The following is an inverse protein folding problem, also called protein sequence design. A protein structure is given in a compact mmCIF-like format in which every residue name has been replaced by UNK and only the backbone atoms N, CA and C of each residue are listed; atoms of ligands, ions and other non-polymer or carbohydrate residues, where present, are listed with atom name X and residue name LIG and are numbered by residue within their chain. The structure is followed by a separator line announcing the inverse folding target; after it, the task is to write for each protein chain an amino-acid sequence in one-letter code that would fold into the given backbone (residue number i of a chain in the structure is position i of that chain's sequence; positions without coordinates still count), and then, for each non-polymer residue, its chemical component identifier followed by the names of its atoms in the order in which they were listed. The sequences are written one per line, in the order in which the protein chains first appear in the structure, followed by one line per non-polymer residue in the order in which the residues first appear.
data_IF_339752239632
#
_entry.id   IF_339752239632
#
_cell.length_a   1.000
_cell.length_b   1.000
_cell.length_c   1.000
_cell.angle_alpha   90.00
_cell.angle_beta   90.00
_cell.angle_gamma   90.00
#
_symmetry.space_group_name_H-M   'P 1'
#
loop_
_entity.id
_entity.type
_entity.pdbx_description
1 polymer ?
#
# COMPACT_ATOMS: atom_id res chain seq x y z
N UNK A 1 9.17 -14.08 9.72
CA UNK A 1 9.41 -13.29 8.65
C UNK A 1 10.35 -12.36 8.44
N UNK A 2 11.13 -12.94 7.26
CA UNK A 2 12.92 -12.75 7.31
C UNK A 2 12.60 -10.58 6.86
N UNK A 3 13.79 -9.77 7.59
CA UNK A 3 13.60 -8.52 7.13
C UNK A 3 13.76 -7.99 5.88
N UNK A 4 14.26 -9.05 5.08
CA UNK A 4 14.93 -9.06 3.26
C UNK A 4 13.38 -8.94 2.41
N UNK A 5 12.93 -10.17 3.06
CA UNK A 5 11.79 -10.30 2.52
C UNK A 5 9.94 -9.65 2.44
N UNK A 6 10.30 -8.83 3.48
CA UNK A 6 9.16 -7.53 3.41
C UNK A 6 9.59 -6.17 2.98
N UNK A 7 10.60 -6.18 2.75
CA UNK A 7 11.74 -5.14 2.27
C UNK A 7 10.85 -4.85 0.94
N UNK A 8 10.56 -5.44 -0.27
CA UNK A 8 10.56 -5.50 -1.84
C UNK A 8 9.91 -4.74 -2.28
N UNK A 9 8.53 -4.33 -1.99
CA UNK A 9 7.09 -4.18 -2.48
C UNK A 9 6.65 -2.98 -1.84
N UNK A 10 7.35 -2.88 -0.33
CA UNK A 10 6.84 -1.71 0.62
C UNK A 10 6.60 0.07 -0.20
N UNK A 11 7.28 0.44 -1.27
CA UNK A 11 7.04 1.21 -2.22
C UNK A 11 5.34 1.88 -2.24
N UNK A 12 4.61 0.09 -2.68
CA UNK A 12 3.48 0.74 -3.07
C UNK A 12 2.31 0.75 -2.06
N UNK A 13 3.05 0.67 -0.41
CA UNK A 13 2.11 0.84 0.85
C UNK A 13 2.45 2.43 0.74
N UNK A 14 2.90 3.36 0.59
CA UNK A 14 3.65 4.51 0.68
C UNK A 14 2.46 5.04 -0.14
N UNK A 15 2.19 4.80 -1.28
CA UNK A 15 1.10 5.62 -2.07
C UNK A 15 -0.43 5.79 -1.28
N UNK A 16 -0.85 4.77 -0.54
CA UNK A 16 -1.80 4.52 0.40
C UNK A 16 -1.26 4.79 2.07
N UNK A 17 -0.51 4.95 2.33
CA UNK A 17 -0.30 4.69 4.04
C UNK A 17 -0.87 5.92 4.89
N UNK A 18 -0.67 7.42 3.41
CA UNK A 18 -1.37 8.52 4.13
C UNK A 18 -3.00 8.46 4.53
N UNK A 19 -3.73 7.88 3.88
CA UNK A 19 -4.88 7.48 3.86
C UNK A 19 -5.50 6.48 4.75
N UNK A 20 -4.57 5.46 5.13
CA UNK A 20 -4.89 3.86 5.99
C UNK A 20 -3.78 5.13 7.59
N UNK A 21 -2.75 5.56 7.56
CA UNK A 21 -2.87 5.60 8.87
C UNK A 21 -2.55 6.71 9.86
N UNK A 22 -2.85 8.30 8.66
CA UNK A 22 -3.01 9.64 8.66
C UNK A 22 -1.28 9.93 9.52
N UNK A 23 0.05 9.57 9.36
CA UNK A 23 1.41 10.02 9.74
C UNK A 23 1.59 9.34 11.31
N UNK A 24 0.64 8.08 11.50
CA UNK A 24 1.05 7.85 13.20
C UNK A 24 1.31 6.62 12.66
N UNK A 25 2.81 6.52 13.09
CA UNK A 25 4.00 5.98 12.81
C UNK A 25 3.51 4.35 13.22
N UNK A 26 3.14 4.23 14.51
CA UNK A 26 2.72 2.42 14.95
C UNK A 26 1.30 1.93 14.43
N UNK A 27 0.56 2.68 13.05
CA UNK A 27 -1.02 2.48 13.10
C UNK A 27 -1.80 2.22 14.03
N UNK A 28 -2.04 3.20 15.32
CA UNK A 28 -2.46 2.98 16.24
C UNK A 28 -3.45 4.02 16.60
N UNK A 29 -3.59 4.80 15.62
CA UNK A 29 -4.31 5.58 15.53
C UNK A 29 -5.58 5.54 14.84
N UNK A 30 -6.44 6.80 14.17
CA UNK A 30 -7.73 6.30 13.53
C UNK A 30 -7.51 6.47 12.13
N UNK A 31 -7.84 6.18 11.31
CA UNK A 31 -7.56 5.91 10.05
C UNK A 31 -8.42 7.37 9.41
N UNK A 32 -7.59 8.18 8.56
CA UNK A 32 -8.55 9.43 7.84
C UNK A 32 -9.26 9.10 7.09
N UNK A 33 -10.11 7.64 6.34
CA UNK A 33 -10.70 7.95 6.06
C UNK A 33 -11.56 6.48 6.53
N UNK A 34 -11.67 6.35 7.27
CA UNK A 34 -12.33 5.56 8.25
C UNK A 34 -12.33 4.27 8.75
N UNK A 35 -11.01 3.44 7.66
CA UNK A 35 -11.45 2.00 7.28
C UNK A 35 -10.28 1.57 8.07
N UNK A 36 -10.30 0.06 9.11
CA UNK A 36 -10.27 -0.03 9.96
C UNK A 36 -8.83 -1.12 9.63
N UNK A 37 -8.02 -1.77 10.08
CA UNK A 37 -6.74 -2.80 9.79
C UNK A 37 -7.78 -3.76 9.08
N UNK A 38 -8.70 -4.48 10.02
CA UNK A 38 -9.06 -5.97 9.55
C UNK A 38 -10.24 -5.63 8.71
N UNK A 39 -10.41 -4.55 8.01
CA UNK A 39 -11.02 -4.36 6.72
C UNK A 39 -10.41 -4.68 5.71
N UNK A 40 -8.86 -4.41 5.76
CA UNK A 40 -7.61 -4.61 4.68
C UNK A 40 -7.67 -6.11 4.47
N UNK A 41 -8.40 -6.70 4.02
CA UNK A 41 -8.48 -7.95 3.47
C UNK A 41 -7.31 -8.57 2.38
N UNK A 42 -7.31 -9.20 2.06
CA UNK A 42 -6.64 -9.97 0.57
C UNK A 42 -6.94 -9.61 -0.71
N UNK A 43 -8.14 -9.22 -0.75
CA UNK A 43 -9.12 -9.27 -2.03
C UNK A 43 -8.60 -7.61 -2.06
N UNK A 44 -9.26 -7.15 -0.72
CA UNK A 44 -9.13 -5.04 -0.91
C UNK A 44 -7.63 -4.75 -1.36
N UNK A 45 -6.71 -5.20 -1.17
CA UNK A 45 -5.72 -5.16 -1.75
C UNK A 45 -5.18 -5.56 -3.02
N UNK A 46 -5.57 -6.63 -3.58
CA UNK A 46 -5.58 -6.89 -4.73
C UNK A 46 -6.76 -5.89 -5.71
N UNK A 47 -7.97 -5.47 -5.05
CA UNK A 47 -8.16 -4.27 -5.87
C UNK A 47 -7.58 -3.16 -5.94
N UNK A 48 -6.48 -2.84 -5.15
CA UNK A 48 -6.09 -1.82 -4.53
C UNK A 48 -4.86 -1.47 -5.64
N UNK A 49 -4.10 -2.56 -5.90
CA UNK A 49 -3.11 -2.67 -6.88
C UNK A 49 -3.11 -3.86 -7.98
N UNK A 50 -4.34 -4.62 -8.31
CA UNK A 50 -4.05 -5.28 -9.66
C UNK A 50 -4.96 -4.41 -10.39
N UNK A 51 -5.33 -3.63 -11.51
CA UNK A 51 -6.03 -3.18 -12.28
C UNK A 51 -7.34 -3.81 -12.86
N UNK A 52 -6.75 -5.48 -12.95
CA UNK A 52 -8.11 -6.76 -13.31
C UNK A 52 -8.73 -6.83 -12.25
N UNK A 53 -8.55 -7.08 -10.92
CA UNK A 53 -9.35 -7.15 -10.01
C UNK A 53 -10.33 -6.41 -9.81
N UNK A 54 -12.10 -7.86 -9.87
CA UNK A 54 -13.31 -7.15 -9.63
C UNK A 54 -13.55 -6.68 -8.15
N UNK A 55 -14.33 -5.52 -7.80
CA UNK A 55 -14.77 -4.98 -6.49
C UNK A 55 -14.87 -6.20 -5.56
N UNK A 56 -14.29 -5.59 -4.20
CA UNK A 56 -14.23 -6.95 -3.50
C UNK A 56 -15.57 -6.87 -2.62
N UNK A 57 -15.71 -8.09 -2.10
CA UNK A 57 -16.92 -7.74 -1.19
C UNK A 57 -16.83 -7.09 0.47
N UNK A 58 -17.13 -5.98 0.82
CA UNK A 58 -16.57 -5.31 1.90
C UNK A 58 -17.36 -4.32 2.21
N UNK A 59 -17.51 -3.79 3.52
CA UNK A 59 -18.33 -2.38 4.16
C UNK A 59 -17.20 -1.10 3.98
N UNK A 60 -16.65 -1.30 3.41
CA UNK A 60 -15.44 -0.02 2.85
C UNK A 60 -16.18 0.79 1.53
N UNK A 61 -16.28 1.99 1.78
CA UNK A 61 -17.06 2.85 0.52
C UNK A 61 -16.21 2.64 -0.38
N UNK A 62 -16.80 2.18 -1.41
CA UNK A 62 -16.24 2.56 -3.14
C UNK A 62 -15.42 3.53 -3.47
N UNK A 63 -15.89 4.67 -2.92
CA UNK A 63 -15.22 6.20 -3.08
C UNK A 63 -13.63 5.82 -2.66
N UNK A 64 -13.66 5.35 -1.27
CA UNK A 64 -12.68 5.93 -0.44
C UNK A 64 -11.56 4.18 -0.65
N UNK A 65 -12.02 3.15 -1.36
CA UNK A 65 -11.53 2.24 -2.28
C UNK A 65 -10.77 2.78 -4.05
N UNK A 66 -11.32 3.49 -4.59
CA UNK A 66 -11.42 3.95 -5.91
C UNK A 66 -10.17 5.04 -5.16
N UNK A 67 -10.10 5.91 -4.18
CA UNK A 67 -9.47 6.69 -4.09
C UNK A 67 -7.98 5.81 -3.62
N UNK A 68 -7.93 5.33 -3.27
CA UNK A 68 -6.53 4.20 -3.10
C UNK A 68 -6.19 3.84 -3.92
N UNK A 69 -6.88 3.22 -4.80
CA UNK A 69 -6.53 2.49 -6.21
C UNK A 69 -5.67 3.57 -7.12
N UNK A 70 -6.73 4.92 -7.82
CA UNK A 70 -6.01 6.02 -8.05
C UNK A 70 -4.89 6.37 -7.69
N UNK A 71 -4.56 7.05 -5.96
CA UNK A 71 -3.15 6.91 -5.75
C UNK A 71 -2.01 6.39 -6.07
N UNK A 72 -2.77 4.80 -5.76
CA UNK A 72 -1.63 4.04 -6.63
C UNK A 72 -1.31 3.83 -7.90
N UNK A 73 -2.00 4.35 -8.87
CA UNK A 73 -2.33 4.28 -10.37
C UNK A 73 -1.73 5.69 -10.29
N UNK A 74 -1.32 7.04 -9.82
CA UNK A 74 -0.83 7.83 -10.25
C UNK A 74 0.73 8.15 -10.12
N UNK A 75 0.95 7.40 -8.72
CA UNK A 75 2.67 7.27 -7.91
C UNK A 75 3.10 6.04 -8.52
N UNK A 76 2.64 5.16 -8.95
CA UNK A 76 3.34 3.87 -9.79
C UNK A 76 3.35 3.83 -11.27
N UNK A 77 4.61 3.74 -11.52
CA UNK A 77 6.39 2.92 -11.51
C UNK A 77 7.04 4.12 -9.92
N UNK A 78 7.67 3.81 -9.43
CA UNK A 78 8.67 4.57 -9.13
C UNK A 78 9.29 4.93 -9.98
N UNK A 79 9.42 6.50 -10.27
CA UNK A 79 10.76 6.93 -11.21
C UNK A 79 12.06 6.82 -10.73
N UNK A 80 12.16 6.85 -9.33
CA UNK A 80 13.52 6.73 -9.25
C UNK A 80 13.91 5.81 -7.67
N UNK A 81 14.50 5.32 -7.40
CA UNK A 81 15.37 4.65 -6.33
C UNK A 81 16.71 4.72 -5.99
N UNK A 82 17.53 5.59 -5.30
CA UNK A 82 18.76 5.77 -5.10
C UNK A 82 19.12 5.06 -3.72
N UNK A 83 19.80 3.57 -3.88
CA UNK A 83 20.13 3.06 -2.63
C UNK A 83 21.58 3.87 -2.68
N UNK A 84 22.02 2.95 -1.55
CA UNK A 84 23.47 3.09 -1.03
C UNK A 84 23.96 2.39 -1.42
N UNK A 85 25.50 2.06 -2.24
CA UNK A 85 26.29 0.94 -2.65
C UNK A 85 26.07 -0.13 -2.31
N UNK A 86 26.14 -0.56 -1.05
CA UNK A 86 26.06 -1.79 -0.21
C UNK A 86 24.90 -2.27 0.07
N UNK A 87 23.50 -1.85 -0.67
CA UNK A 87 22.28 -2.58 -0.90
C UNK A 87 21.78 -3.00 -2.00
N UNK A 88 22.95 -3.13 -3.20
CA UNK A 88 23.08 -3.57 -5.24
C UNK A 88 22.68 -4.90 -5.03
N UNK A 89 23.50 -6.03 -4.16
CA UNK A 89 23.62 -6.92 -4.13
C UNK A 89 22.27 -8.06 -3.90
N UNK A 90 21.32 -6.93 -2.50
CA UNK A 90 20.47 -7.89 -2.12
C UNK A 90 19.06 -7.38 -1.67
N UNK A 91 18.83 -6.62 -2.43
CA UNK A 91 17.65 -5.66 -2.74
C UNK A 91 17.02 -5.22 -3.92
N UNK A 92 17.26 -5.16 -4.83
CA UNK A 92 16.80 -5.21 -6.43
C UNK A 92 16.86 -6.10 -7.56
N UNK A 93 17.28 -7.43 -7.00
CA UNK A 93 16.75 -8.48 -7.85
C UNK A 93 15.43 -9.20 -8.02
#
# INVERSE_FOLDING_TARGET
MESLSDSTIYMTYYTVAHFLQGGVLNGQGPSPVGIKPEQMTRVVWDFIFFKSSPFPKTDIPKEHLQRLRREFEYWYPVDARVPGKDLAPNRLS
#
